data_IF_072789429582
#
_entry.id   IF_072789429582
#
_cell.length_a   1.000
_cell.length_b   1.000
_cell.length_c   1.000
_cell.angle_alpha   90.00
_cell.angle_beta   90.00
_cell.angle_gamma   90.00
#
_symmetry.space_group_name_H-M   'P 1'
#
loop_
_entity.id
_entity.type
_entity.pdbx_description
1 polymer ?
#
# COMPACT_ATOMS: atom_id res chain seq x y z
N UNK A 1 25.61 -24.24 13.23
CA UNK A 1 26.39 -22.94 12.59
C UNK A 1 26.73 -23.12 11.29
N UNK A 2 25.66 -23.05 10.23
CA UNK A 2 25.87 -23.95 8.88
C UNK A 2 27.08 -23.00 7.96
N UNK A 3 28.10 -23.59 7.87
CA UNK A 3 29.44 -23.54 6.59
C UNK A 3 29.07 -22.48 5.54
N UNK A 4 27.65 -22.57 4.86
CA UNK A 4 27.35 -21.65 3.82
C UNK A 4 26.67 -20.44 4.14
N UNK A 5 26.37 -20.31 5.01
CA UNK A 5 25.97 -18.97 5.68
C UNK A 5 26.86 -18.25 6.22
N UNK A 6 28.19 -18.40 6.53
CA UNK A 6 29.20 -17.93 7.16
C UNK A 6 29.79 -17.63 5.42
N UNK A 7 29.75 -18.15 4.50
CA UNK A 7 30.73 -17.63 3.49
C UNK A 7 29.84 -16.75 3.46
N UNK A 8 28.52 -16.90 2.92
CA UNK A 8 27.61 -15.57 2.49
C UNK A 8 27.97 -14.46 3.03
N UNK A 9 28.40 -14.51 4.72
CA UNK A 9 28.45 -13.66 5.43
C UNK A 9 29.38 -12.68 5.41
N UNK A 10 30.46 -13.24 4.83
CA UNK A 10 32.19 -12.79 5.10
C UNK A 10 31.91 -12.01 3.53
N UNK A 11 31.69 -12.83 2.56
CA UNK A 11 32.10 -12.01 0.97
C UNK A 11 30.27 -10.66 1.15
N UNK A 12 29.70 -10.62 1.82
CA UNK A 12 28.47 -9.63 1.99
C UNK A 12 29.62 -8.28 3.13
N UNK A 13 29.93 -8.96 3.96
CA UNK A 13 30.81 -7.97 4.79
C UNK A 13 32.32 -7.44 4.11
N UNK A 14 32.23 -7.83 3.10
CA UNK A 14 33.52 -7.51 2.48
C UNK A 14 32.67 -6.22 1.35
N UNK A 15 31.80 -6.46 0.54
CA UNK A 15 31.15 -5.84 -0.21
C UNK A 15 30.34 -4.37 0.60
N UNK A 16 30.07 -4.60 2.02
CA UNK A 16 29.55 -3.41 2.74
C UNK A 16 30.88 -2.95 3.15
N UNK A 17 32.31 -2.82 3.25
CA UNK A 17 33.14 -2.50 3.92
C UNK A 17 33.75 -1.49 2.73
N UNK A 18 33.53 -1.85 1.00
CA UNK A 18 33.88 -1.36 -0.01
C UNK A 18 32.99 -0.29 -0.47
N UNK A 19 31.51 -0.66 0.36
CA UNK A 19 30.27 0.58 -0.14
C UNK A 19 30.68 1.85 0.77
N UNK A 20 30.91 1.50 1.88
CA UNK A 20 31.44 2.37 3.17
C UNK A 20 32.59 3.84 2.75
N UNK A 21 33.52 2.52 2.12
CA UNK A 21 34.76 3.11 1.64
C UNK A 21 34.93 3.98 0.29
N UNK A 22 33.62 3.51 -0.58
CA UNK A 22 33.62 4.42 -1.68
C UNK A 22 32.35 5.31 -2.01
N UNK A 23 32.61 6.66 -2.39
CA UNK A 23 31.39 7.70 -3.16
C UNK A 23 31.32 7.54 -4.29
N UNK A 24 30.92 6.38 -5.23
CA UNK A 24 30.14 6.48 -6.43
C UNK A 24 28.73 6.36 -6.39
N UNK A 25 28.07 7.67 -6.48
CA UNK A 25 26.67 7.67 -6.52
C UNK A 25 26.06 7.72 -7.74
N UNK A 26 26.75 7.41 -8.73
CA UNK A 26 26.20 7.63 -10.14
C UNK A 26 25.79 5.80 -10.63
N UNK A 27 26.41 4.92 -10.08
CA UNK A 27 26.16 3.22 -9.74
C UNK A 27 25.51 2.88 -8.78
N UNK A 28 24.69 1.86 -9.04
CA UNK A 28 23.79 1.08 -7.79
C UNK A 28 24.90 0.49 -7.00
N UNK A 29 25.36 0.21 -5.81
CA UNK A 29 26.47 -0.57 -5.09
C UNK A 29 25.62 -1.99 -5.11
N UNK A 30 26.60 -2.64 -5.32
CA UNK A 30 26.07 -4.14 -5.39
C UNK A 30 25.17 -4.62 -4.20
N UNK A 31 26.06 -4.34 -2.85
CA UNK A 31 25.73 -4.26 -1.79
C UNK A 31 24.22 -4.12 -1.15
N UNK A 32 24.18 -2.81 -2.09
CA UNK A 32 23.03 -1.99 -1.85
C UNK A 32 21.58 -2.43 -2.70
N UNK A 33 22.06 -3.10 -3.84
CA UNK A 33 21.13 -3.89 -5.33
C UNK A 33 20.67 -4.74 -4.53
N UNK A 34 21.55 -5.77 -3.57
CA UNK A 34 21.19 -6.81 -2.94
C UNK A 34 20.04 -6.95 -2.06
N UNK A 35 20.82 -5.94 -0.64
CA UNK A 35 19.74 -5.86 -0.38
C UNK A 35 18.42 -5.28 -0.44
N UNK A 36 18.28 -4.61 -1.49
CA UNK A 36 17.11 -3.75 -2.25
C UNK A 36 16.03 -4.77 -2.64
N UNK A 37 16.90 -5.87 -3.18
CA UNK A 37 16.15 -7.44 -3.90
C UNK A 37 15.44 -8.32 -2.84
N UNK A 38 16.47 -8.57 -1.87
CA UNK A 38 16.38 -9.33 -0.25
C UNK A 38 14.88 -8.75 -0.14
N UNK A 39 15.32 -7.44 0.20
CA UNK A 39 14.01 -6.93 0.37
C UNK A 39 12.46 -6.86 -0.06
N UNK A 40 12.31 -6.73 -1.28
CA UNK A 40 11.48 -6.78 -2.41
C UNK A 40 11.04 -8.21 -2.53
N UNK A 41 11.30 -9.32 -2.38
CA UNK A 41 10.99 -10.71 -2.60
C UNK A 41 10.40 -11.01 -0.63
N UNK A 42 10.88 -10.70 0.05
CA UNK A 42 10.34 -10.42 1.43
C UNK A 42 9.10 -9.80 0.93
N UNK A 43 9.26 -8.61 0.82
CA UNK A 43 7.57 -7.86 1.10
C UNK A 43 6.65 -8.40 0.31
N UNK A 44 6.96 -9.20 -1.21
CA UNK A 44 6.47 -9.82 -1.80
C UNK A 44 5.79 -11.51 -0.99
N UNK A 45 6.52 -12.50 -0.27
CA UNK A 45 5.95 -12.96 0.27
C UNK A 45 5.19 -12.82 1.19
N UNK A 46 5.31 -11.16 2.03
CA UNK A 46 4.42 -11.21 3.03
C UNK A 46 3.10 -11.13 2.53
N UNK A 47 2.95 -10.71 1.26
CA UNK A 47 1.40 -10.78 0.44
C UNK A 47 0.66 -12.10 0.89
N UNK A 48 1.55 -13.17 0.41
CA UNK A 48 1.13 -14.39 0.47
C UNK A 48 1.06 -15.33 1.97
N UNK A 49 2.21 -14.19 2.88
CA UNK A 49 2.05 -15.37 4.22
C UNK A 49 0.51 -15.22 5.09
N UNK A 50 0.23 -16.36 5.79
CA UNK A 50 -0.51 -16.08 6.75
C UNK A 50 0.19 -14.93 8.15
N UNK A 51 -1.02 -14.80 9.03
CA UNK A 51 -0.58 -14.31 10.64
C UNK A 51 0.27 -15.67 11.28
N UNK A 52 -0.33 -16.96 11.28
CA UNK A 52 -0.50 -18.07 11.92
C UNK A 52 1.25 -18.04 11.16
N UNK A 53 1.64 -17.73 10.58
CA UNK A 53 3.20 -18.40 9.71
C UNK A 53 4.15 -17.23 10.44
N UNK A 54 3.62 -15.34 10.12
CA UNK A 54 4.70 -14.64 10.33
C UNK A 54 4.71 -13.92 11.50
N UNK A 55 3.42 -14.26 12.68
CA UNK A 55 3.32 -14.00 13.91
C UNK A 55 4.33 -14.20 14.96
N UNK A 56 4.99 -15.20 14.68
CA UNK A 56 6.30 -15.83 15.71
C UNK A 56 7.59 -15.40 15.57
N UNK A 57 7.01 -14.32 14.03
CA UNK A 57 8.70 -14.22 13.77
C UNK A 57 8.76 -12.33 13.47
N UNK A 58 7.59 -11.40 13.81
CA UNK A 58 7.26 -9.92 13.97
C UNK A 58 8.70 -9.53 14.57
N UNK A 59 8.99 -9.49 15.57
CA UNK A 59 9.89 -8.84 16.62
C UNK A 59 11.09 -9.15 16.02
N UNK A 60 11.54 -10.53 15.24
CA UNK A 60 12.87 -10.40 14.57
C UNK A 60 13.33 -10.22 13.55
N UNK A 61 11.94 -9.91 12.26
CA UNK A 61 11.90 -9.52 11.41
C UNK A 61 11.87 -7.94 11.35
N UNK A 62 11.20 -7.22 12.33
CA UNK A 62 11.43 -5.93 12.76
C UNK A 62 13.00 -5.10 13.13
N UNK A 63 13.65 -6.30 14.14
CA UNK A 63 15.03 -5.89 14.46
C UNK A 63 15.75 -5.82 13.09
N UNK A 64 15.85 -6.89 12.11
CA UNK A 64 16.66 -6.71 10.70
C UNK A 64 16.10 -5.09 10.08
N UNK A 65 14.42 -5.24 10.12
CA UNK A 65 13.78 -4.23 9.35
C UNK A 65 14.61 -2.58 10.04
N UNK A 66 15.17 -2.32 11.16
CA UNK A 66 15.30 -1.34 12.25
C UNK A 66 17.13 -1.29 11.59
N UNK A 67 17.49 -2.59 11.55
CA UNK A 67 18.83 -2.27 10.50
C UNK A 67 19.37 -1.77 9.23
N UNK A 68 18.15 -1.95 8.40
CA UNK A 68 18.03 -2.07 6.87
C UNK A 68 18.06 -1.12 6.09
N UNK A 69 16.83 -0.34 7.40
CA UNK A 69 16.46 1.57 7.05
C UNK A 69 17.57 2.40 6.71
N UNK A 70 18.78 2.13 7.76
CA UNK A 70 20.28 3.25 7.23
C UNK A 70 20.23 2.93 6.14
N UNK A 71 20.48 1.61 5.45
CA UNK A 71 20.93 1.33 4.12
C UNK A 71 20.30 2.07 2.52
N UNK A 72 18.79 1.04 2.64
CA UNK A 72 18.24 0.91 1.80
C UNK A 72 16.32 1.38 2.76
N UNK A 73 16.43 2.63 3.03
CA UNK A 73 14.99 2.91 3.34
C UNK A 73 13.57 2.77 2.76
N UNK A 74 13.65 2.96 1.38
CA UNK A 74 12.23 2.50 0.10
C UNK A 74 12.08 0.92 0.63
N UNK A 75 12.53 0.64 0.17
CA UNK A 75 12.29 -1.13 0.28
C UNK A 75 12.19 -1.80 1.71
N UNK A 76 12.59 -1.38 2.94
CA UNK A 76 12.70 -1.75 4.17
C UNK A 76 11.28 -0.82 4.97
N UNK A 77 10.42 0.40 4.48
CA UNK A 77 9.77 1.03 4.43
C UNK A 77 8.47 0.47 4.12
N UNK A 78 8.86 -0.72 2.64
CA UNK A 78 7.60 -0.96 1.91
C UNK A 78 7.51 -2.75 2.55
N UNK A 79 8.70 -3.09 3.09
CA UNK A 79 8.50 -4.09 4.10
C UNK A 79 7.86 -4.11 5.40
N UNK A 80 7.69 -2.92 6.07
CA UNK A 80 7.15 -2.69 7.07
C UNK A 80 5.59 -2.52 7.02
N UNK A 81 5.29 -2.36 5.66
CA UNK A 81 4.03 -1.90 5.45
C UNK A 81 3.44 -3.46 5.00
N UNK A 82 4.10 -3.77 4.27
CA UNK A 82 3.81 -5.45 4.07
C UNK A 82 3.61 -6.60 4.83
N UNK A 83 4.15 -6.75 6.14
CA UNK A 83 4.45 -6.76 6.99
C UNK A 83 2.77 -6.65 8.21
N UNK A 84 2.40 -5.28 8.50
CA UNK A 84 1.47 -4.86 8.76
C UNK A 84 0.15 -5.04 8.21
N UNK A 85 0.31 -5.61 6.97
CA UNK A 85 -1.06 -6.25 5.90
C UNK A 85 -1.09 -7.43 6.22
N UNK A 86 -0.25 -8.36 6.43
CA UNK A 86 0.02 -9.67 6.59
C UNK A 86 -0.45 -9.54 8.35
N UNK A 87 -0.22 -9.12 9.25
CA UNK A 87 -0.52 -9.34 10.83
C UNK A 87 -2.47 -8.41 10.59
N UNK A 88 -2.50 -7.51 10.42
CA UNK A 88 -3.92 -6.84 10.18
C UNK A 88 -5.00 -7.80 9.19
N UNK A 89 -4.58 -8.85 8.08
CA UNK A 89 -5.04 -9.69 7.42
C UNK A 89 -5.82 -8.66 6.25
N UNK A 90 -4.83 -7.50 5.83
CA UNK A 90 -5.37 -6.89 4.83
C UNK A 90 -4.44 -7.05 3.41
N UNK A 91 -3.75 -8.10 3.52
CA UNK A 91 -2.84 -8.54 2.70
C UNK A 91 -3.05 -9.57 1.79
N UNK A 92 -2.88 -10.03 0.16
CA UNK A 92 -3.78 -10.57 -0.60
C UNK A 92 -3.98 -12.18 -0.52
N UNK A 93 -3.19 -12.83 0.67
CA UNK A 93 -3.50 -14.44 1.37
C UNK A 93 -4.60 -14.39 2.22
N UNK A 94 -5.18 -13.14 3.08
CA UNK A 94 -6.15 -12.89 3.48
C UNK A 94 -7.30 -12.23 2.84
N UNK A 95 -7.31 -11.60 1.63
CA UNK A 95 -8.40 -11.19 0.44
C UNK A 95 -8.67 -12.53 -0.17
N UNK A 96 -8.07 -13.31 -0.17
CA UNK A 96 -8.54 -14.93 -1.16
C UNK A 96 -9.86 -15.47 -0.67
N UNK A 97 -9.69 -15.71 1.01
CA UNK A 97 -10.62 -16.00 1.57
C UNK A 97 -11.82 -15.47 1.30
N UNK A 98 -12.33 -14.32 0.75
CA UNK A 98 -13.62 -13.38 0.56
C UNK A 98 -14.32 -13.49 -0.81
N UNK A 99 -13.07 -13.64 -1.88
CA UNK A 99 -13.48 -14.20 -3.37
C UNK A 99 -14.53 -15.14 -3.30
N UNK A 100 -15.48 -14.90 -3.09
CA UNK A 100 -16.38 -15.71 -3.37
C UNK A 100 -16.74 -15.87 -4.71
N UNK A 101 -17.13 -17.12 -4.81
CA UNK A 101 -16.94 -17.48 -6.75
C UNK A 101 -18.07 -16.80 -7.66
N UNK A 102 -18.90 -15.90 -6.58
CA UNK A 102 -19.62 -15.29 -7.90
C UNK A 102 -19.05 -14.32 -8.43
N UNK A 103 -17.78 -13.60 -8.61
CA UNK A 103 -17.47 -12.48 -9.31
C UNK A 103 -16.61 -12.63 -10.47
N UNK A 104 -16.28 -14.07 -10.60
CA UNK A 104 -15.84 -14.39 -12.03
C UNK A 104 -16.93 -14.08 -13.01
N UNK A 105 -16.67 -12.72 -13.76
CA UNK A 105 -17.56 -12.09 -14.79
C UNK A 105 -18.07 -13.36 -15.69
N UNK A 106 -18.93 -13.76 -15.50
CA UNK A 106 -20.23 -14.53 -16.26
C UNK A 106 -19.78 -13.56 -17.76
N UNK A 107 -18.39 -14.24 -18.31
CA UNK A 107 -19.06 -14.25 -19.90
C UNK A 107 -20.15 -13.91 -20.37
N UNK A 108 -21.35 -13.07 -20.69
CA UNK A 108 -22.91 -13.59 -21.04
C UNK A 108 -23.11 -14.59 -21.14
N UNK A 109 -23.80 -15.53 -21.65
CA UNK A 109 -24.21 -16.91 -21.68
C UNK A 109 -24.02 -16.92 -23.33
N UNK A 110 -24.16 -15.46 -23.77
CA UNK A 110 -24.13 -15.46 -25.55
C UNK A 110 -23.07 -15.92 -26.07
N UNK A 111 -22.17 -15.80 -24.79
CA UNK A 111 -19.88 -16.39 -25.64
C UNK A 111 -19.67 -17.58 -25.74
N UNK A 112 -20.79 -18.62 -24.87
CA UNK A 112 -20.72 -20.03 -25.14
C UNK A 112 -21.16 -20.90 -26.16
N UNK A 113 -19.50 -20.59 -27.50
CA UNK A 113 -20.35 -22.15 -28.22
C UNK A 113 -20.96 -23.06 -27.23
N UNK A 114 -21.92 -23.77 -27.93
CA UNK A 114 -21.97 -25.49 -27.15
C UNK A 114 -21.33 -26.63 -28.05
N UNK A 115 -20.27 -26.39 -28.91
CA UNK A 115 -19.05 -27.06 -29.46
C UNK A 115 -18.63 -27.28 -29.08
N UNK A 116 -17.17 -28.45 -29.42
CA UNK A 116 -15.65 -28.39 -29.31
C UNK A 116 -15.14 -28.17 -29.95
N UNK A 117 -15.16 -27.08 -30.80
CA UNK A 117 -14.69 -26.09 -31.84
C UNK A 117 -13.86 -24.79 -31.04
N UNK A 118 -12.53 -24.59 -31.21
CA UNK A 118 -12.76 -23.34 -31.00
C UNK A 118 -12.87 -22.22 -32.05
N UNK A 119 -13.02 -21.25 -31.55
CA UNK A 119 -13.40 -19.75 -31.74
C UNK A 119 -12.60 -19.58 -33.90
N UNK A 120 -13.34 -19.81 -34.55
CA UNK A 120 -13.13 -19.20 -35.99
C UNK A 120 -12.61 -17.62 -36.01
N UNK A 121 -11.75 -16.97 -37.33
CA UNK A 121 -11.58 -16.03 -37.23
C UNK A 121 -13.01 -15.02 -37.33
N UNK A 122 -14.24 -15.39 -38.05
CA UNK A 122 -15.33 -14.84 -37.55
C UNK A 122 -16.13 -14.44 -36.83
N UNK A 123 -15.90 -15.06 -35.88
CA UNK A 123 -16.47 -15.37 -33.95
C UNK A 123 -15.54 -14.00 -33.46
N UNK A 124 -14.07 -14.30 -33.64
CA UNK A 124 -13.51 -13.21 -33.02
C UNK A 124 -12.56 -12.01 -33.38
N UNK A 125 -13.39 -11.53 -34.92
CA UNK A 125 -13.72 -10.10 -36.19
C UNK A 125 -14.60 -9.67 -35.82
N UNK A 126 -15.75 -10.61 -35.12
CA UNK A 126 -17.18 -10.03 -35.91
C UNK A 126 -18.32 -10.12 -34.52
N UNK A 127 -18.26 -11.33 -34.02
CA UNK A 127 -19.10 -12.05 -33.62
C UNK A 127 -18.82 -11.17 -31.87
N UNK A 128 -17.51 -11.46 -31.50
CA UNK A 128 -16.93 -11.18 -29.68
C UNK A 128 -17.08 -9.69 -30.16
N UNK A 129 -16.83 -9.02 -30.73
CA UNK A 129 -16.65 -7.58 -30.65
C UNK A 129 -17.91 -6.65 -30.45
N UNK A 130 -19.13 -7.51 -31.22
CA UNK A 130 -20.46 -6.88 -31.69
C UNK A 130 -21.02 -7.22 -30.08
N UNK A 131 -20.94 -8.44 -29.55
CA UNK A 131 -21.65 -9.31 -29.29
C UNK A 131 -21.04 -8.55 -27.42
N UNK A 132 -20.05 -7.97 -26.97
CA UNK A 132 -19.43 -6.94 -26.43
C UNK A 132 -20.24 -5.47 -26.03
N UNK A 133 -20.41 -5.11 -27.86
CA UNK A 133 -20.76 -3.64 -27.55
C UNK A 133 -22.13 -3.82 -27.45
N UNK A 134 -23.13 -4.87 -27.75
CA UNK A 134 -24.30 -4.65 -27.79
C UNK A 134 -24.76 -4.88 -25.98
N UNK A 135 -23.67 -5.60 -25.31
CA UNK A 135 -23.90 -5.99 -24.24
C UNK A 135 -23.76 -4.92 -23.38
N UNK A 136 -22.61 -3.83 -23.78
CA UNK A 136 -22.54 -2.53 -23.21
C UNK A 136 -23.41 -1.86 -23.42
N UNK A 137 -23.95 -1.86 -24.26
CA UNK A 137 -25.36 -0.90 -24.78
C UNK A 137 -26.73 -0.76 -23.78
N UNK A 138 -26.86 -2.24 -23.77
CA UNK A 138 -27.75 -2.93 -23.03
C UNK A 138 -27.72 -2.17 -21.76
N UNK A 139 -26.90 -2.61 -20.98
CA UNK A 139 -26.24 -2.09 -19.50
C UNK A 139 -26.13 -0.61 -19.59
N UNK A 140 -25.93 -0.02 -20.36
CA UNK A 140 -26.70 1.46 -19.99
C UNK A 140 -27.96 1.83 -20.65
N UNK A 141 -28.68 1.25 -20.47
CA UNK A 141 -30.15 1.22 -21.03
C UNK A 141 -30.33 2.24 -19.17
N UNK A 142 -31.86 2.94 -19.18
CA UNK A 142 -32.08 4.13 -18.90
C UNK A 142 -31.93 4.54 -17.51
N UNK A 143 -30.81 4.11 -16.63
CA UNK A 143 -30.22 5.40 -16.01
C UNK A 143 -30.01 6.86 -16.19
N UNK A 144 -31.06 7.73 -17.51
CA UNK A 144 -30.45 8.78 -17.78
C UNK A 144 -32.14 9.59 -17.33
N UNK A 145 -32.87 8.92 -16.83
CA UNK A 145 -34.60 9.40 -16.58
C UNK A 145 -34.92 9.13 -15.12
N UNK A 146 -33.99 9.41 -13.77
CA UNK A 146 -34.41 9.55 -12.53
C UNK A 146 -34.48 10.70 -12.24
N UNK A 147 -35.54 11.47 -12.00
CA UNK A 147 -35.89 12.55 -11.48
C UNK A 147 -35.18 12.96 -10.55
N UNK A 148 -34.53 14.62 -9.78
CA UNK A 148 -34.06 14.62 -9.07
C UNK A 148 -34.65 15.17 -7.93
N UNK A 149 -34.82 13.82 -6.99
CA UNK A 149 -35.80 13.73 -5.77
C UNK A 149 -35.35 12.32 -5.11
N UNK A 150 -33.91 12.78 -4.86
CA UNK A 150 -33.70 11.99 -3.29
C UNK A 150 -32.74 12.72 -2.82
N UNK A 151 -32.43 13.79 -2.05
CA UNK A 151 -31.36 13.66 -0.96
C UNK A 151 -30.13 12.48 -0.68
N UNK A 152 -29.42 11.75 -1.39
CA UNK A 152 -28.12 11.83 -0.53
C UNK A 152 -27.09 10.77 -1.60
N UNK A 153 -25.83 11.12 -1.13
CA UNK A 153 -24.57 10.47 -0.93
C UNK A 153 -24.46 10.86 -2.19
N UNK A 154 -23.50 11.54 -2.59
CA UNK A 154 -22.71 11.89 -3.79
C UNK A 154 -21.79 10.63 -4.12
N UNK A 155 -22.11 9.86 -4.90
CA UNK A 155 -21.12 8.92 -5.58
C UNK A 155 -19.80 9.80 -6.48
N UNK A 156 -19.26 10.52 -5.85
CA UNK A 156 -17.93 11.11 -6.30
C UNK A 156 -16.89 10.12 -6.47
N UNK A 157 -15.56 9.88 -6.88
CA UNK A 157 -13.89 9.87 -6.24
C UNK A 157 -14.25 9.49 -4.86
N UNK A 158 -14.57 10.54 -4.29
CA UNK A 158 -14.62 10.79 -2.41
C UNK A 158 -15.76 9.24 -2.09
N UNK A 159 -16.67 9.10 -2.49
CA UNK A 159 -17.30 7.76 -1.99
C UNK A 159 -16.85 6.60 -2.40
N UNK A 160 -15.76 6.64 -3.05
CA UNK A 160 -15.65 5.37 -3.79
C UNK A 160 -14.04 5.16 -2.19
N UNK A 161 -13.64 5.79 -2.14
CA UNK A 161 -12.45 6.11 -1.05
C UNK A 161 -13.33 5.38 0.83
N UNK A 162 -14.14 6.16 0.97
CA UNK A 162 -14.68 5.51 2.18
C UNK A 162 -15.40 4.05 1.99
N UNK A 163 -15.74 3.93 0.92
CA UNK A 163 -16.21 2.53 1.17
C UNK A 163 -15.46 1.66 1.00
N UNK A 164 -14.17 1.73 0.39
CA UNK A 164 -13.19 0.92 0.20
C UNK A 164 -12.16 1.07 1.93
N UNK A 165 -12.36 2.32 2.55
CA UNK A 165 -11.79 2.33 4.11
C UNK A 165 -13.06 1.36 4.48
N UNK A 166 -14.14 1.33 4.54
CA UNK A 166 -15.30 0.81 5.41
C UNK A 166 -15.14 -0.94 4.93
N UNK A 167 -15.04 -1.09 4.03
CA UNK A 167 -15.04 -2.60 3.31
C UNK A 167 -13.18 -3.35 4.02
N UNK A 168 -12.50 -2.22 3.89
CA UNK A 168 -11.35 -2.86 4.96
C UNK A 168 -11.20 -3.05 5.93
N UNK A 169 -12.04 -1.85 7.12
CA UNK A 169 -12.28 -2.02 8.58
C UNK A 169 -13.24 -3.29 8.66
N UNK A 170 -14.12 -3.54 7.59
CA UNK A 170 -15.35 -4.75 8.18
C UNK A 170 -14.17 -6.16 7.97
N UNK A 171 -13.11 -6.26 7.31
CA UNK A 171 -11.96 -7.49 7.34
C UNK A 171 -11.47 -7.61 8.77
N UNK A 172 -11.39 -6.86 9.08
CA UNK A 172 -10.91 -6.96 10.74
C UNK A 172 -11.84 -7.57 11.77
N UNK A 173 -12.91 -8.04 11.22
CA UNK A 173 -14.15 -9.06 12.15
C UNK A 173 -13.69 -10.31 12.54
N UNK A 174 -12.70 -11.02 12.24
CA UNK A 174 -11.84 -12.25 12.43
C UNK A 174 -12.28 -12.24 14.29
N UNK A 175 -12.21 -13.18 15.08
CA UNK A 175 -12.03 -13.25 16.37
C UNK A 175 -11.99 -12.48 17.77
N UNK A 176 -12.59 -12.47 18.93
CA UNK A 176 -12.06 -10.90 19.92
C UNK A 176 -10.66 -11.12 20.46
N UNK A 177 -10.37 -12.41 20.52
CA UNK A 177 -8.53 -13.31 20.73
C UNK A 177 -7.35 -12.45 19.24
N UNK A 178 -7.95 -12.46 18.24
CA UNK A 178 -7.16 -12.11 17.15
C UNK A 178 -6.43 -10.42 17.46
N UNK A 179 -7.57 -9.49 18.13
CA UNK A 179 -7.68 -8.29 18.35
C UNK A 179 -6.71 -7.56 19.70
N UNK A 180 -6.46 -8.80 20.28
CA UNK A 180 -6.09 -7.80 21.63
C UNK A 180 -4.17 -8.46 20.91
N UNK A 181 -3.96 -9.56 20.24
CA UNK A 181 -2.58 -9.80 19.68
C UNK A 181 -2.15 -8.50 18.70
N UNK A 182 -3.12 -8.10 18.17
CA UNK A 182 -2.94 -7.11 16.60
C UNK A 182 -2.41 -5.79 17.45
N UNK A 183 -3.45 -5.55 18.61
CA UNK A 183 -2.86 -4.07 19.25
C UNK A 183 -1.53 -4.54 19.82
N UNK A 184 -1.20 -5.37 20.40
CA UNK A 184 0.19 -5.75 20.83
C UNK A 184 1.56 -5.59 19.75
N UNK A 185 1.13 -5.70 18.60
CA UNK A 185 2.23 -5.54 17.43
C UNK A 185 2.06 -4.56 17.26
N UNK A 186 0.95 -3.76 17.48
CA UNK A 186 0.83 -2.17 16.46
C UNK A 186 2.18 -1.05 17.06
N UNK A 187 2.30 -1.33 18.55
CA UNK A 187 3.77 -0.87 19.68
C UNK A 187 5.03 -1.07 18.97
N UNK A 188 5.39 -2.46 18.16
CA UNK A 188 6.56 -2.60 17.62
C UNK A 188 7.00 -2.13 16.64
N UNK A 189 6.07 -1.56 15.60
CA UNK A 189 5.88 -0.78 14.48
C UNK A 189 6.58 0.61 15.07
N UNK A 190 6.60 1.19 16.15
CA UNK A 190 6.90 2.62 16.06
C UNK A 190 8.25 3.19 16.25
N UNK A 191 9.05 2.65 16.44
CA UNK A 191 10.10 3.24 16.36
C UNK A 191 10.77 3.33 14.56
N UNK A 192 10.08 2.34 13.80
CA UNK A 192 10.68 2.01 12.29
C UNK A 192 9.54 3.69 11.62
N UNK A 193 8.21 3.04 11.76
CA UNK A 193 7.38 4.75 12.02
C UNK A 193 7.90 6.02 12.32
N UNK A 194 8.19 6.27 13.41
CA UNK A 194 9.00 7.50 13.87
C UNK A 194 9.53 8.01 12.87
N UNK A 195 10.52 6.94 12.46
CA UNK A 195 12.23 7.13 11.45
C UNK A 195 11.68 7.26 10.59
N UNK A 196 11.02 6.61 9.52
CA UNK A 196 9.87 6.55 8.60
C UNK A 196 10.06 8.44 8.42
N UNK A 197 8.87 8.89 9.33
CA UNK A 197 8.93 10.26 9.48
C UNK A 197 9.50 11.35 9.07
N UNK A 198 10.76 11.18 10.18
CA UNK A 198 12.17 11.83 10.12
C UNK A 198 12.63 11.66 8.89
N UNK A 199 12.69 10.54 8.10
CA UNK A 199 13.31 10.41 7.08
C UNK A 199 12.74 11.23 5.51
N UNK A 200 11.78 10.91 5.59
CA UNK A 200 10.89 11.66 4.52
C UNK A 200 11.38 13.45 4.41
N UNK A 201 10.85 13.88 5.91
CA UNK A 201 11.48 15.38 6.34
C UNK A 201 12.60 15.86 5.28
N UNK A 202 13.72 14.55 5.85
CA UNK A 202 15.07 15.09 5.31
C UNK A 202 15.52 14.78 3.66
N UNK A 203 14.69 13.94 3.21
CA UNK A 203 14.78 13.25 1.71
C UNK A 203 14.47 13.93 0.84
N UNK A 204 15.43 13.96 -0.39
CA UNK A 204 14.34 14.67 -2.00
C UNK A 204 13.92 13.31 -2.43
N UNK A 205 14.47 12.15 -2.06
CA UNK A 205 14.12 10.88 -2.90
C UNK A 205 12.56 10.70 -3.05
N UNK A 206 11.74 11.02 -4.15
CA UNK A 206 9.96 11.24 -4.11
C UNK A 206 9.89 9.48 -4.03
N UNK A 207 10.30 8.57 -4.46
CA UNK A 207 9.82 7.42 -4.11
C UNK A 207 9.91 7.18 -2.98
N UNK A 208 10.49 6.89 -2.12
CA UNK A 208 10.84 7.47 -0.84
C UNK A 208 9.44 8.09 -0.08
N UNK A 209 9.47 8.82 -0.09
CA UNK A 209 8.61 9.94 0.40
C UNK A 209 6.92 9.70 0.08
N UNK A 210 6.97 9.21 -1.47
CA UNK A 210 5.37 8.38 -1.33
C UNK A 210 5.28 6.91 -0.61
N UNK A 211 6.57 6.14 -0.70
CA UNK A 211 6.65 4.76 0.56
C UNK A 211 6.34 5.41 1.96
N UNK A 212 6.42 6.70 2.45
CA UNK A 212 6.14 7.05 3.56
C UNK A 212 4.83 7.33 3.80
N UNK A 213 4.26 7.89 2.82
CA UNK A 213 2.53 7.95 2.53
C UNK A 213 2.12 6.96 2.51
N UNK A 214 2.24 6.19 2.04
CA UNK A 214 1.80 4.73 1.75
C UNK A 214 1.29 3.85 2.95
N UNK A 215 2.97 3.93 3.99
CA UNK A 215 2.42 3.39 5.44
C UNK A 215 1.72 4.34 5.85
N UNK A 216 1.68 5.27 6.07
CA UNK A 216 0.83 6.46 6.86
C UNK A 216 -0.69 6.17 6.65
N UNK A 217 -0.95 5.98 5.27
CA UNK A 217 -2.43 6.04 4.94
C UNK A 217 -2.59 4.60 5.50
N UNK A 218 -1.81 3.78 5.42
CA UNK A 218 -2.35 2.48 6.02
C UNK A 218 -2.58 2.33 7.08
N UNK A 219 -1.89 2.98 7.85
CA UNK A 219 -1.95 3.07 9.76
C UNK A 219 -3.25 3.99 9.93
N UNK A 220 -3.81 4.70 9.25
CA UNK A 220 -4.69 5.81 9.37
C UNK A 220 -5.89 5.20 8.91
N UNK A 221 -6.19 3.84 7.92
CA UNK A 221 -7.05 3.07 7.63
C UNK A 221 -7.30 2.08 8.52
N UNK A 222 -6.52 1.06 9.18
CA UNK A 222 -5.89 0.26 10.50
C UNK A 222 -6.37 1.29 11.70
N UNK A 223 -7.04 2.40 12.13
CA UNK A 223 -7.30 3.31 13.11
C UNK A 223 -6.51 3.28 13.79
N UNK A 224 -5.18 3.55 13.25
CA UNK A 224 -4.13 4.10 14.34
C UNK A 224 -4.18 5.83 14.24
N UNK A 225 -4.10 5.72 15.95
CA UNK A 225 -4.77 7.37 16.29
C UNK A 225 -2.97 8.22 15.73
N UNK A 226 -3.52 8.87 14.69
CA UNK A 226 -2.12 9.23 13.83
C UNK A 226 -1.86 10.73 14.95
N UNK A 227 -2.34 11.56 16.14
CA UNK A 227 -1.93 12.12 16.71
C UNK A 227 -0.91 11.66 17.86
N UNK A 228 -0.66 10.72 17.89
CA UNK A 228 0.46 9.59 18.47
C UNK A 228 1.46 9.21 17.78
N UNK A 229 1.50 9.76 16.53
CA UNK A 229 2.79 9.52 15.69
C UNK A 229 3.39 11.03 15.61
N UNK A 230 2.75 11.67 15.32
CA UNK A 230 2.83 13.86 14.82
C UNK A 230 2.08 14.27 16.18
N UNK A 231 2.00 14.20 17.18
CA UNK A 231 1.56 15.13 18.39
C UNK A 231 1.77 16.26 18.31
N UNK A 232 3.06 17.05 17.81
CA UNK A 232 3.38 18.29 17.58
C UNK A 232 3.07 18.96 16.10
N UNK A 233 2.46 18.00 15.23
CA UNK A 233 1.42 18.17 13.82
C UNK A 233 3.42 18.42 13.07
N UNK A 234 4.55 17.98 13.66
CA UNK A 234 5.42 18.53 13.20
C UNK A 234 5.94 18.19 11.07
N UNK A 235 5.49 16.52 11.22
CA UNK A 235 5.48 16.42 10.05
C UNK A 235 4.56 16.70 9.12
N UNK A 236 2.89 17.11 9.46
CA UNK A 236 2.13 17.20 8.55
C UNK A 236 1.92 18.94 8.63
N UNK A 237 2.40 19.75 9.03
CA UNK A 237 3.21 20.98 8.97
C UNK A 237 4.28 20.97 7.62
N UNK A 238 5.28 19.96 7.62
CA UNK A 238 6.09 19.85 6.58
C UNK A 238 5.56 19.39 5.27
N UNK A 239 4.61 18.37 5.10
CA UNK A 239 3.74 17.99 4.10
C UNK A 239 2.89 19.13 3.54
N UNK A 240 2.32 20.23 4.50
CA UNK A 240 1.78 21.60 3.86
C UNK A 240 2.87 22.54 3.47
N UNK A 241 3.61 22.57 4.34
CA UNK A 241 4.62 23.46 3.47
C UNK A 241 5.57 23.00 2.41
N UNK A 242 5.58 21.22 1.90
CA UNK A 242 5.90 21.08 1.10
C UNK A 242 5.14 22.07 -0.92
N UNK A 243 4.04 22.33 -0.03
CA UNK A 243 3.25 22.84 -1.56
C UNK A 243 3.84 23.80 -2.20
N UNK A 244 4.65 24.56 -1.08
CA UNK A 244 5.01 25.97 -1.96
C UNK A 244 6.43 25.51 -2.79
N UNK A 245 7.27 24.96 -2.48
CA UNK A 245 8.39 24.08 -3.56
C UNK A 245 7.46 23.29 -4.61
N UNK A 246 6.32 22.44 -4.40
CA UNK A 246 6.26 21.76 -5.48
C UNK A 246 5.75 23.39 -6.48
N UNK A 247 4.82 24.08 -6.21
CA UNK A 247 4.10 24.99 -6.67
C UNK A 247 4.99 26.19 -7.64
N UNK A 248 6.74 26.11 -7.11
CA UNK A 248 7.47 26.87 -7.24
C UNK A 248 8.41 26.00 -8.45
N UNK A 249 8.00 24.48 -8.65
CA UNK A 249 8.95 23.80 -9.46
C UNK A 249 10.14 22.97 -8.81
N UNK A 250 10.59 23.20 -7.85
CA UNK A 250 11.85 22.47 -7.01
C UNK A 250 11.83 21.34 -7.02
N UNK A 251 10.74 20.52 -6.94
CA UNK A 251 10.68 19.39 -6.74
C UNK A 251 10.91 18.56 -7.78
N UNK A 252 11.85 17.84 -8.14
CA UNK A 252 11.65 16.85 -9.52
C UNK A 252 10.80 15.41 -8.75
N UNK A 253 10.13 15.02 -10.02
CA UNK A 253 9.63 13.87 -9.98
C UNK A 253 8.05 14.15 -9.39
N UNK A 254 7.71 15.31 -9.48
CA UNK A 254 6.84 15.82 -8.16
C UNK A 254 5.19 15.12 -8.62
N UNK A 255 5.09 14.46 -10.00
CA UNK A 255 3.92 14.33 -10.46
C UNK A 255 3.03 12.91 -9.78
N UNK A 256 4.00 12.09 -9.41
CA UNK A 256 3.99 10.66 -8.71
C UNK A 256 4.08 11.18 -7.70
N UNK A 257 4.78 11.83 -6.85
CA UNK A 257 4.18 12.11 -4.86
C UNK A 257 2.79 12.50 -4.67
N UNK A 258 2.41 13.71 -5.48
CA UNK A 258 1.45 14.49 -5.60
C UNK A 258 -0.12 13.82 -4.81
N UNK A 259 -0.72 12.58 -6.12
CA UNK A 259 -1.33 12.23 -5.43
C UNK A 259 -1.48 11.19 -4.42
N UNK A 260 -0.35 11.10 -3.72
CA UNK A 260 -0.28 9.99 -2.17
C UNK A 260 -0.49 11.33 -1.22
N UNK A 261 0.49 12.45 -1.37
CA UNK A 261 0.22 13.65 -0.65
C UNK A 261 -1.45 14.17 -0.16
N UNK A 262 -2.40 14.08 -1.68
CA UNK A 262 -3.75 13.81 -1.33
C UNK A 262 -4.44 13.28 -0.61
N UNK A 263 -3.67 11.91 -0.85
CA UNK A 263 -4.60 10.73 -0.66
C UNK A 263 -4.49 10.51 0.82
N UNK A 264 -3.55 11.18 1.36
CA UNK A 264 -2.88 11.27 2.56
C UNK A 264 -3.83 12.40 3.38
N UNK A 265 -3.70 13.36 2.96
CA UNK A 265 -4.88 14.78 3.80
C UNK A 265 -6.16 14.50 3.47
N UNK A 266 -6.61 13.57 2.76
CA UNK A 266 -8.00 13.44 2.58
C UNK A 266 -8.69 12.30 3.41
N UNK A 267 -7.40 11.27 4.07
CA UNK A 267 -7.48 10.12 4.70
C UNK A 267 -7.48 10.88 6.23
N UNK A 268 -6.66 11.99 6.22
CA UNK A 268 -6.57 12.60 8.05
C UNK A 268 -8.26 13.85 7.94
N UNK A 269 -8.14 14.28 6.43
CA UNK A 269 -9.67 14.90 7.30
C UNK A 269 -10.74 14.11 7.73
N UNK A 270 -10.79 12.76 7.73
CA UNK A 270 -11.82 12.06 8.08
C UNK A 270 -11.56 11.92 10.21
N UNK A 271 -9.92 12.46 10.30
CA UNK A 271 -9.79 11.50 11.84
C UNK A 271 -9.93 12.76 12.58
N UNK A 272 -10.34 12.69 13.61
CA UNK A 272 -10.89 13.84 14.55
C UNK A 272 -9.70 13.94 16.14
N UNK A 273 -9.19 15.41 16.09
CA UNK A 273 -8.11 15.50 17.24
C UNK A 273 -8.85 16.10 18.25
N UNK A 274 -9.38 15.17 19.56
CA UNK A 274 -10.26 16.08 20.81
C UNK A 274 -11.33 16.70 19.96
N UNK A 275 -12.13 16.17 19.44
CA UNK A 275 -13.22 16.68 18.47
C UNK A 275 -13.36 17.89 17.57
N UNK A 276 -12.08 18.21 17.33
CA UNK A 276 -11.75 18.86 16.03
C UNK A 276 -11.18 18.90 14.63
N UNK A 277 -11.91 18.81 13.11
CA UNK A 277 -11.07 18.44 12.50
C UNK A 277 -9.86 18.71 12.36
N UNK A 278 -8.57 17.08 11.84
CA UNK A 278 -7.08 17.66 11.71
C UNK A 278 -6.53 18.14 11.01
N UNK A 279 -7.38 18.27 9.59
CA UNK A 279 -7.56 19.02 8.56
C UNK A 279 -8.84 19.34 8.26
N UNK A 280 -9.00 20.56 7.77
CA UNK A 280 -10.46 21.04 6.81
C UNK A 280 -10.13 20.97 6.02
N UNK A 281 -11.07 20.26 5.14
CA UNK A 281 -11.59 20.14 4.01
C UNK A 281 -12.19 21.57 3.87
N UNK A 282 -12.37 22.46 2.85
CA UNK A 282 -12.81 23.73 2.77
C UNK A 282 -14.61 23.07 1.96
#
# INVERSE_FOLDING_TARGET
QHAHYMRIYETLRGAYKNYKATLELTKPDKFCLLLKMSLSCLGQLLELASITEVGHYVEEILGYLKSCVTIEPTMTILCVEQLLKALFFTNMASAQDLSSPHHARKTGKAARLTSNMKPGLYHDCFIAPYTQYTQCLASMGPKLTTTPDTENESVGVIGWIKTRADRRASMTSKSSKDKTAVQNYIRLFEPLVIRALKQYTVSSCVVLQQQVLHLLAQLVQLRVNYCLLDSDQIFLNFVIKQFEYLEEGLVKGYEVLIPHIFNFLVLLSYERFHSKPVIAMP
#
